data_IF_202928456921
#
_entry.id   IF_202928456921
#
_cell.length_a   1.000
_cell.length_b   1.000
_cell.length_c   1.000
_cell.angle_alpha   90.00
_cell.angle_beta   90.00
_cell.angle_gamma   90.00
#
_symmetry.space_group_name_H-M   'P 1'
#
loop_
_entity.id
_entity.type
_entity.pdbx_description
1 polymer ?
#
# COMPACT_ATOMS: atom_id res chain seq x y z
N UNK A 1 -5.76 5.31 16.63
CA UNK A 1 -5.57 3.91 15.97
C UNK A 1 -3.96 3.91 15.12
N UNK A 2 -3.05 2.61 15.30
CA UNK A 2 -2.19 3.10 14.07
C UNK A 2 -1.52 2.79 13.69
N UNK A 3 -1.00 2.37 12.42
CA UNK A 3 -0.58 1.44 10.96
C UNK A 3 0.83 1.56 10.20
N UNK A 4 1.34 0.81 9.92
CA UNK A 4 2.16 1.30 9.11
C UNK A 4 1.99 1.57 7.85
N UNK A 5 0.68 0.92 6.94
CA UNK A 5 0.10 1.24 5.90
C UNK A 5 -1.49 1.45 5.95
N UNK A 6 -1.84 2.24 4.81
CA UNK A 6 -3.10 2.48 4.58
C UNK A 6 -3.38 3.08 3.35
N UNK A 7 -4.63 2.82 2.44
CA UNK A 7 -4.79 3.29 1.56
C UNK A 7 -4.28 4.18 1.04
N UNK A 8 -4.45 5.66 2.18
CA UNK A 8 -3.57 7.04 2.17
C UNK A 8 -1.82 6.92 1.57
N UNK A 9 -1.61 6.07 2.80
CA UNK A 9 -0.11 6.12 2.66
C UNK A 9 0.28 5.61 1.30
N UNK A 10 -0.06 4.25 0.66
CA UNK A 10 0.34 4.02 -0.34
C UNK A 10 -0.18 4.23 -1.46
N UNK A 11 -1.75 4.98 -1.72
CA UNK A 11 -2.63 5.32 -2.27
C UNK A 11 -2.13 6.48 -3.25
N UNK A 12 -1.50 7.46 -1.81
CA UNK A 12 -0.87 8.84 -2.40
C UNK A 12 0.23 8.92 -3.26
N UNK A 13 1.17 7.96 -3.41
CA UNK A 13 2.50 7.71 -3.79
C UNK A 13 2.33 7.86 -5.45
N UNK A 14 3.12 8.18 -6.19
CA UNK A 14 2.44 8.48 -7.37
C UNK A 14 2.64 6.87 -8.05
N UNK A 15 3.18 5.97 -7.59
CA UNK A 15 3.02 4.56 -8.29
C UNK A 15 2.25 3.40 -7.50
N UNK A 16 1.95 4.02 -6.14
CA UNK A 16 1.77 3.00 -5.24
C UNK A 16 1.75 2.24 -4.23
N UNK A 17 3.40 2.31 -4.36
CA UNK A 17 4.40 1.49 -3.68
C UNK A 17 4.53 1.61 -2.29
N UNK A 18 3.98 -0.24 -2.22
CA UNK A 18 3.63 -0.79 -0.51
C UNK A 18 5.57 -0.56 0.19
N UNK A 19 5.38 -0.22 1.16
CA UNK A 19 6.57 -0.35 2.38
C UNK A 19 7.23 -1.50 1.96
N UNK A 20 7.29 -3.03 1.88
CA UNK A 20 7.43 -3.74 1.32
C UNK A 20 8.94 -3.65 0.04
N UNK A 21 7.93 -2.99 -0.71
CA UNK A 21 9.08 -2.72 -2.22
C UNK A 21 9.60 -1.37 -1.66
N UNK A 22 9.96 -1.05 -0.83
CA UNK A 22 10.61 0.37 -0.50
C UNK A 22 11.94 0.14 0.50
N UNK A 23 11.98 -0.45 1.11
CA UNK A 23 12.53 -0.68 2.51
C UNK A 23 12.91 -2.36 2.78
N UNK A 24 14.20 -1.94 2.84
CA UNK A 24 14.65 -3.79 3.26
C UNK A 24 13.97 -4.70 4.30
N UNK A 25 13.44 -6.05 3.81
CA UNK A 25 12.57 -7.12 4.75
C UNK A 25 12.59 -6.80 6.18
N UNK A 26 13.86 -6.57 6.80
CA UNK A 26 14.42 -6.28 8.24
C UNK A 26 13.89 -4.91 8.94
N UNK A 27 13.85 -3.88 8.17
CA UNK A 27 13.09 -2.92 8.35
C UNK A 27 12.05 -3.01 8.61
N UNK A 28 11.08 -3.29 7.91
CA UNK A 28 9.31 -3.72 7.67
C UNK A 28 9.15 -4.81 8.54
N UNK A 29 9.92 -5.68 8.88
CA UNK A 29 9.73 -6.44 10.31
C UNK A 29 9.42 -5.94 11.65
N UNK A 30 10.90 -4.86 11.21
CA UNK A 30 10.92 -4.20 12.97
C UNK A 30 9.74 -3.26 13.39
N UNK A 31 8.92 -2.05 11.75
CA UNK A 31 8.25 -1.62 11.97
C UNK A 31 7.03 -2.27 12.45
N UNK A 32 6.57 -3.16 11.68
CA UNK A 32 5.47 -4.03 11.82
C UNK A 32 5.55 -4.21 13.67
N UNK A 33 6.87 -5.15 13.80
CA UNK A 33 6.61 -5.46 15.74
C UNK A 33 6.42 -4.03 16.05
N UNK A 34 6.91 -2.60 15.63
CA UNK A 34 6.74 -1.43 16.57
C UNK A 34 5.31 -1.02 16.79
N UNK A 35 4.39 -1.30 15.24
CA UNK A 35 3.22 -1.33 15.36
C UNK A 35 2.15 -2.14 16.30
N UNK A 36 2.57 -3.38 16.46
CA UNK A 36 1.81 -4.37 17.02
C UNK A 36 1.72 -4.03 18.19
N UNK A 37 3.21 -3.89 18.85
CA UNK A 37 3.87 -3.36 20.53
C UNK A 37 3.05 -1.79 20.89
N UNK A 38 2.66 -1.02 20.12
CA UNK A 38 2.59 0.20 20.53
C UNK A 38 1.50 -0.25 21.38
N UNK A 39 1.15 1.01 22.32
CA UNK A 39 -0.57 0.72 22.90
C UNK A 39 -1.74 1.25 21.95
N UNK A 40 -1.14 1.47 20.84
CA UNK A 40 -2.84 1.95 19.93
C UNK A 40 -3.11 0.85 19.71
N UNK A 41 -4.35 0.77 19.02
CA UNK A 41 -5.15 -0.40 18.37
C UNK A 41 -4.18 -0.30 16.76
N UNK A 42 -3.87 -1.79 16.31
CA UNK A 42 -3.04 -1.85 15.07
C UNK A 42 -3.93 -1.96 14.05
N UNK A 43 -3.90 -1.30 12.82
CA UNK A 43 -4.76 -1.69 11.93
C UNK A 43 -4.00 -2.11 10.88
N UNK A 44 -4.14 -3.06 9.93
CA UNK A 44 -2.97 -3.51 8.62
C UNK A 44 -4.17 -2.90 7.30
N UNK A 45 -3.42 -2.59 6.42
CA UNK A 45 -3.73 -2.93 4.72
C UNK A 45 -3.94 -4.01 4.58
N UNK A 46 -4.69 -4.32 3.59
CA UNK A 46 -5.14 -5.47 2.60
C UNK A 46 -3.94 -5.82 2.39
N UNK A 47 -3.27 -7.23 2.53
CA UNK A 47 -2.33 -8.02 1.91
C UNK A 47 -0.67 -7.41 2.31
N UNK A 48 -0.63 -6.71 3.43
CA UNK A 48 0.11 -6.56 4.52
C UNK A 48 0.55 -8.04 5.26
N UNK A 49 -0.40 -9.01 5.96
CA UNK A 49 -0.19 -10.41 6.36
C UNK A 49 0.55 -11.44 5.61
N UNK A 50 0.68 -11.15 4.23
CA UNK A 50 1.54 -12.28 3.48
C UNK A 50 2.64 -11.17 2.88
N UNK A 51 3.00 -9.60 2.79
CA UNK A 51 3.86 -8.81 1.98
C UNK A 51 3.80 -8.41 1.06
N UNK A 52 2.09 -8.39 0.64
CA UNK A 52 1.68 -8.01 -0.92
C UNK A 52 3.30 -6.59 -1.58
N UNK A 53 3.34 -7.68 -2.65
CA UNK A 53 4.64 -6.45 -3.26
C UNK A 53 3.41 -5.21 -4.64
N UNK A 54 2.30 -6.40 -5.14
CA UNK A 54 0.92 -5.26 -5.97
C UNK A 54 1.22 -3.75 -5.56
N UNK A 55 1.39 -2.72 -6.07
CA UNK A 55 1.04 -1.59 -5.63
C UNK A 55 -0.57 -1.08 -5.26
N UNK A 56 -0.78 -0.27 -4.42
CA UNK A 56 -2.59 0.12 -4.10
C UNK A 56 -2.22 1.41 -4.96
N UNK A 57 -3.14 2.04 -6.12
CA UNK A 57 -2.93 2.86 -6.83
C UNK A 57 -4.15 3.98 -6.77
N UNK A 58 -4.22 5.35 -7.17
CA UNK A 58 -5.24 5.70 -7.07
C UNK A 58 -6.05 5.65 -8.66
N UNK A 59 -7.43 5.39 -8.42
CA UNK A 59 -8.19 4.67 -9.76
C UNK A 59 -9.71 4.85 -9.80
N UNK A 60 -10.12 5.56 -10.88
CA UNK A 60 -11.74 5.81 -11.09
C UNK A 60 -12.43 4.93 -11.73
N UNK A 61 -13.81 5.09 -11.96
CA UNK A 61 -14.68 4.79 -12.95
C UNK A 61 -15.33 5.67 -13.47
N UNK A 62 -15.00 7.01 -13.89
CA UNK A 62 -16.14 7.55 -15.02
C UNK A 62 -15.76 7.77 -16.13
N UNK A 63 -17.22 7.49 -16.43
CA UNK A 63 -17.50 7.39 -18.19
C UNK A 63 -17.14 8.78 -18.97
N UNK A 64 -17.71 9.53 -18.03
CA UNK A 64 -17.95 11.23 -18.81
C UNK A 64 -16.15 11.42 -19.20
N UNK A 65 -15.81 11.80 -20.61
CA UNK A 65 -14.49 12.37 -20.85
C UNK A 65 -13.77 13.47 -20.17
N UNK A 66 -14.77 14.43 -19.87
CA UNK A 66 -14.92 15.29 -19.10
C UNK A 66 -14.46 15.61 -17.16
N UNK A 67 -15.24 14.90 -16.56
CA UNK A 67 -14.35 14.24 -15.55
C UNK A 67 -13.34 13.98 -16.01
N UNK A 68 -13.01 12.36 -16.45
CA UNK A 68 -12.10 11.78 -17.04
C UNK A 68 -10.92 12.96 -17.25
N UNK A 69 -10.42 13.66 -17.76
CA UNK A 69 -9.56 14.68 -18.03
C UNK A 69 -9.25 15.49 -17.02
N UNK A 70 -10.56 15.85 -16.22
CA UNK A 70 -10.45 16.34 -14.94
C UNK A 70 -9.36 16.10 -13.99
N UNK A 71 -10.01 14.87 -13.30
CA UNK A 71 -9.72 13.96 -12.47
C UNK A 71 -8.02 13.13 -13.17
N UNK A 72 -7.50 13.03 -14.28
CA UNK A 72 -6.17 13.11 -14.72
C UNK A 72 -5.09 14.60 -14.42
N UNK A 73 -5.49 15.64 -14.70
CA UNK A 73 -5.07 17.03 -14.10
C UNK A 73 -4.80 17.25 -12.58
N UNK A 74 -5.98 16.97 -11.77
CA UNK A 74 -6.26 16.92 -10.31
C UNK A 74 -5.00 15.75 -10.02
N UNK A 75 -5.50 14.81 -10.03
CA UNK A 75 -3.87 13.69 -9.50
C UNK A 75 -2.64 14.41 -9.79
N UNK A 76 -2.29 14.73 -10.90
CA UNK A 76 -0.56 15.03 -11.46
C UNK A 76 -0.75 16.41 -10.59
N UNK A 77 -1.44 17.29 -10.39
CA UNK A 77 -1.02 18.45 -9.34
C UNK A 77 -1.42 18.20 -8.32
N UNK A 78 -2.02 17.43 -7.46
CA UNK A 78 -2.14 16.81 -6.35
C UNK A 78 -0.40 16.30 -6.03
N UNK A 79 -0.11 15.39 -6.48
CA UNK A 79 1.35 14.90 -6.78
C UNK A 79 2.54 15.67 -6.97
N UNK A 80 2.25 16.71 -7.79
CA UNK A 80 3.23 17.89 -7.61
C UNK A 80 3.64 18.78 -6.51
N UNK A 81 2.76 18.59 -5.51
CA UNK A 81 3.36 19.30 -4.07
C UNK A 81 3.78 18.52 -2.77
N UNK A 82 3.92 16.64 -3.54
CA UNK A 82 4.88 15.97 -2.46
C UNK A 82 6.20 15.94 -2.95
N UNK A 83 6.79 15.84 -1.23
CA UNK A 83 8.53 15.83 -1.45
C UNK A 83 8.68 14.57 -2.34
N UNK A 84 9.63 15.17 -3.13
CA UNK A 84 10.40 13.82 -4.23
C UNK A 84 9.42 13.92 -5.11
N UNK A 85 8.32 14.51 -5.93
CA UNK A 85 7.77 14.27 -6.92
C UNK A 85 8.39 14.89 -8.20
N UNK A 86 8.77 14.36 -9.09
CA UNK A 86 9.56 14.97 -10.22
C UNK A 86 7.83 15.05 -11.11
N UNK A 87 7.82 15.96 -11.88
CA UNK A 87 7.00 16.40 -12.90
C UNK A 87 7.55 15.49 -14.15
N UNK A 88 8.95 14.87 -14.50
CA UNK A 88 8.73 13.55 -15.48
C UNK A 88 8.09 12.20 -14.81
N UNK A 89 7.84 12.32 -13.73
CA UNK A 89 7.78 10.75 -12.89
C UNK A 89 6.29 10.29 -14.02
N UNK A 90 6.23 9.19 -14.63
CA UNK A 90 4.95 8.61 -15.26
C UNK A 90 4.02 8.21 -14.13
N UNK A 91 2.72 9.10 -14.39
CA UNK A 91 1.69 8.39 -13.07
C UNK A 91 0.90 7.80 -13.86
N UNK A 92 0.11 6.81 -13.37
CA UNK A 92 -0.87 5.14 -13.84
C UNK A 92 -1.94 6.54 -14.08
N UNK A 93 -2.99 6.11 -14.93
CA UNK A 93 -3.95 6.97 -15.34
C UNK A 93 -4.76 6.38 -15.08
N UNK A 94 -5.76 7.15 -13.91
CA UNK A 94 -6.53 7.08 -13.07
C UNK A 94 -7.91 6.03 -13.10
N UNK A 95 -8.11 6.82 -14.85
CA UNK A 95 -9.26 5.82 -15.83
C UNK A 95 -9.18 4.64 -16.44
N UNK A 96 -8.02 4.55 -16.53
CA UNK A 96 -7.33 2.74 -17.32
C UNK A 96 -7.16 2.10 -15.84
N UNK A 97 -8.78 0.96 -16.43
CA UNK A 97 -8.80 -0.49 -15.79
C UNK A 97 -7.68 -1.50 -15.47
N UNK A 98 -6.49 -1.18 -16.37
CA UNK A 98 -5.13 -1.69 -15.86
C UNK A 98 -4.65 -1.15 -14.31
N UNK A 99 -4.98 0.20 -14.13
CA UNK A 99 -4.89 0.99 -12.80
C UNK A 99 -5.13 0.39 -11.72
N UNK A 100 -6.49 0.25 -11.79
CA UNK A 100 -7.49 -1.13 -11.07
C UNK A 100 -6.75 -2.58 -10.66
N UNK A 101 -7.20 -3.03 -12.20
CA UNK A 101 -6.36 -4.48 -11.85
C UNK A 101 -5.16 -4.44 -11.65
N UNK A 102 -3.95 -3.98 -11.57
CA UNK A 102 -2.58 -3.60 -11.33
C UNK A 102 -2.74 -4.02 -9.49
N UNK A 103 -4.18 -3.23 -9.04
CA UNK A 103 -4.25 -2.82 -7.64
C UNK A 103 -4.66 -3.66 -6.53
N UNK A 104 -5.16 -5.07 -7.41
CA UNK A 104 -5.81 -6.40 -7.49
C UNK A 104 -4.57 -7.44 -6.49
N UNK A 105 -5.14 -7.39 -5.17
CA UNK A 105 -4.28 -8.90 -4.32
C UNK A 105 -3.57 -9.81 -5.18
N UNK A 106 -2.15 -10.43 -4.96
CA UNK A 106 -1.81 -11.81 -5.16
C UNK A 106 -2.03 -12.91 -4.40
N UNK A 107 -2.99 -13.46 -4.42
CA UNK A 107 -3.31 -14.61 -3.63
C UNK A 107 -2.26 -15.69 -3.45
N UNK A 108 -1.60 -15.52 -4.80
CA UNK A 108 -0.77 -16.76 -4.79
C UNK A 108 0.64 -16.39 -4.81
N UNK A 109 1.11 -15.36 -4.69
CA UNK A 109 1.85 -14.90 -3.18
C UNK A 109 1.83 -15.01 -1.94
N UNK A 110 0.70 -15.16 -1.36
CA UNK A 110 0.19 -15.68 -0.10
C UNK A 110 0.46 -17.12 0.42
N UNK A 111 0.62 -17.97 -0.54
CA UNK A 111 1.33 -19.34 -0.09
C UNK A 111 2.62 -19.60 -0.87
N UNK A 112 3.40 -18.68 -1.20
CA UNK A 112 4.40 -18.31 -1.56
C UNK A 112 5.48 -18.67 0.43
N UNK A 113 6.94 -19.21 0.36
CA UNK A 113 7.05 -19.53 1.65
C UNK A 113 7.59 -18.01 2.01
N UNK A 114 7.47 -17.02 1.43
CA UNK A 114 7.74 -15.51 2.11
C UNK A 114 6.64 -14.89 2.72
N UNK A 115 5.28 -15.64 1.99
CA UNK A 115 4.26 -15.45 2.14
C UNK A 115 3.97 -15.88 3.83
N UNK A 116 4.01 -16.87 3.39
CA UNK A 116 3.78 -18.30 4.78
C UNK A 116 4.59 -17.06 6.40
N UNK A 117 5.77 -17.37 5.89
CA UNK A 117 7.24 -16.19 6.94
C UNK A 117 5.45 -14.99 7.67
N UNK A 118 5.46 -14.32 6.32
CA UNK A 118 5.07 -12.73 7.06
C UNK A 118 3.95 -13.21 7.63
N UNK A 119 3.27 -14.41 7.28
CA UNK A 119 1.70 -14.54 8.07
C UNK A 119 2.15 -15.07 9.68
N UNK A 120 2.91 -15.91 9.80
CA UNK A 120 3.42 -16.21 10.54
C UNK A 120 4.15 -15.19 12.05
N UNK A 121 5.00 -14.42 11.07
CA UNK A 121 5.39 -12.88 11.70
C UNK A 121 4.27 -12.59 12.48
N UNK A 122 3.36 -11.91 11.78
CA UNK A 122 2.39 -11.21 12.13
C UNK A 122 0.59 -12.22 13.24
N UNK A 123 0.95 -13.38 12.98
CA UNK A 123 0.37 -14.12 14.29
C UNK A 123 1.52 -14.37 15.56
N UNK A 124 2.47 -14.15 15.05
CA UNK A 124 3.22 -14.63 16.67
C UNK A 124 3.09 -12.96 17.43
N UNK A 125 3.12 -11.99 17.02
CA UNK A 125 2.95 -10.36 17.31
C UNK A 125 1.74 -10.52 17.69
N UNK A 126 0.91 -10.87 17.17
CA UNK A 126 -0.42 -10.43 17.59
C UNK A 126 -0.97 -11.28 18.81
N UNK A 127 -0.60 -12.63 18.85
CA UNK A 127 -0.94 -13.18 20.04
C UNK A 127 -0.26 -12.99 21.07
N UNK A 128 1.27 -12.45 20.95
CA UNK A 128 2.01 -12.05 22.06
C UNK A 128 1.44 -10.64 22.52
N UNK A 129 0.71 -9.95 22.13
CA UNK A 129 0.20 -8.15 22.07
C UNK A 129 -1.45 -9.12 23.00
N UNK A 130 -1.73 -10.29 22.42
CA UNK A 130 -3.01 -10.55 23.36
C UNK A 130 -2.81 -10.84 24.47
N UNK A 131 -1.65 -11.18 25.56
CA UNK A 131 -1.44 -11.65 26.64
C UNK A 131 -0.77 -10.66 27.76
N UNK A 132 0.18 -9.82 26.86
CA UNK A 132 0.79 -8.83 26.94
C UNK A 132 0.28 -7.33 27.40
#
# INVERSE_FOLDING_TARGET
MGCLQNHDQIGNRAQGERITTLADADRVRAAIALVVAAPHTPMLFMGDEHGETRPFRYFVGFSDPAVAAAVRRGRRQELAGHPGFDAATAIPDPIDLATARASTIDWDAADTPAGLARRELWRALLALRRVE
#
